data_IF_023914291934
#
_entry.id   IF_023914291934
#
_cell.length_a   1.000
_cell.length_b   1.000
_cell.length_c   1.000
_cell.angle_alpha   90.00
_cell.angle_beta   90.00
_cell.angle_gamma   90.00
#
_symmetry.space_group_name_H-M   'P 1'
#
loop_
_entity.id
_entity.type
_entity.pdbx_description
1 polymer ?
#
# COMPACT_ATOMS: atom_id res chain seq x y z
N UNK A 1 -1.09 12.42 10.82
CA UNK A 1 0.19 12.16 11.50
C UNK A 1 0.62 10.44 11.48
N UNK A 2 1.58 9.85 11.32
CA UNK A 2 2.05 8.69 11.73
C UNK A 2 3.56 8.91 12.48
N UNK A 3 4.04 8.96 13.24
CA UNK A 3 5.79 9.07 13.83
C UNK A 3 6.43 7.81 14.41
N UNK A 4 7.07 7.40 13.62
CA UNK A 4 7.98 6.32 14.01
C UNK A 4 9.66 6.86 15.00
N UNK A 5 10.03 6.16 16.04
CA UNK A 5 10.82 6.92 16.99
C UNK A 5 11.33 5.58 17.52
N UNK A 6 12.55 5.45 17.16
CA UNK A 6 13.66 4.53 18.04
C UNK A 6 13.09 3.51 17.52
N UNK A 7 12.85 2.75 16.32
CA UNK A 7 12.27 1.35 15.53
C UNK A 7 13.29 0.29 15.63
N UNK A 8 13.12 -0.72 16.58
CA UNK A 8 14.38 -1.73 16.23
C UNK A 8 13.00 -2.86 15.80
N UNK A 9 13.84 -3.76 15.03
CA UNK A 9 12.68 -4.96 14.61
C UNK A 9 13.88 -6.48 14.60
N UNK A 10 14.08 -7.19 14.93
CA UNK A 10 14.83 -8.35 15.03
C UNK A 10 14.24 -9.72 14.22
N UNK A 11 14.67 -10.71 13.77
CA UNK A 11 13.91 -12.01 13.38
C UNK A 11 15.17 -13.23 13.98
N UNK A 12 14.94 -13.61 15.36
CA UNK A 12 15.93 -14.54 15.60
C UNK A 12 17.23 -13.53 16.22
N UNK A 13 18.15 -13.89 15.19
CA UNK A 13 19.56 -12.94 15.52
C UNK A 13 19.63 -11.92 14.81
N UNK A 14 18.97 -11.94 13.43
CA UNK A 14 19.13 -10.79 12.60
C UNK A 14 18.61 -9.54 12.67
N UNK A 15 18.56 -8.73 12.98
CA UNK A 15 18.75 -7.28 12.90
C UNK A 15 17.94 -6.79 11.42
N UNK A 16 16.83 -6.42 11.28
CA UNK A 16 15.77 -5.94 10.16
C UNK A 16 15.96 -4.09 10.48
N UNK A 17 15.65 -3.73 11.44
CA UNK A 17 15.31 -2.52 11.77
C UNK A 17 15.90 -2.25 12.91
N UNK A 18 16.81 -0.86 12.53
CA UNK A 18 17.74 -0.30 13.75
C UNK A 18 17.86 1.08 14.36
N UNK A 19 17.09 1.58 15.17
CA UNK A 19 17.00 3.30 15.34
C UNK A 19 16.43 3.61 14.56
N UNK A 20 14.95 3.21 13.57
CA UNK A 20 14.03 3.89 12.41
C UNK A 20 13.43 5.51 13.26
N UNK A 21 13.72 6.15 12.56
CA UNK A 21 13.22 7.73 12.56
C UNK A 21 12.24 8.20 11.62
N UNK A 22 11.04 8.24 11.61
CA UNK A 22 10.28 8.59 10.39
C UNK A 22 8.56 9.63 11.02
N UNK A 23 8.89 10.46 9.81
CA UNK A 23 7.30 11.66 10.15
C UNK A 23 6.69 11.32 8.99
N UNK A 24 5.14 11.31 9.14
CA UNK A 24 4.10 10.58 8.12
C UNK A 24 3.01 11.85 8.24
N UNK A 25 3.55 13.20 7.51
CA UNK A 25 2.58 13.90 7.22
C UNK A 25 0.85 13.83 6.58
N UNK A 26 -0.01 14.18 7.09
CA UNK A 26 -1.19 14.75 6.20
C UNK A 26 -1.01 15.02 4.25
N UNK A 27 -1.34 14.68 3.35
CA UNK A 27 -1.29 15.82 2.20
C UNK A 27 -0.06 15.26 1.43
N UNK A 28 0.60 14.34 1.76
CA UNK A 28 2.01 14.05 1.12
C UNK A 28 1.78 12.67 0.68
N UNK A 29 3.10 12.47 -0.48
CA UNK A 29 3.32 11.22 -0.72
C UNK A 29 4.98 11.19 -0.20
N UNK A 30 5.03 10.17 0.35
CA UNK A 30 6.61 9.49 0.86
C UNK A 30 6.99 8.30 -0.09
N UNK A 31 8.06 7.89 -0.57
CA UNK A 31 9.01 7.28 -0.77
C UNK A 31 9.72 6.41 -0.25
N UNK A 32 9.67 5.36 -0.28
CA UNK A 32 10.89 4.16 0.87
C UNK A 32 11.48 3.44 -0.08
N UNK A 33 13.02 4.08 -0.10
CA UNK A 33 13.69 3.16 -1.56
C UNK A 33 14.58 2.14 -0.44
N UNK A 34 15.18 1.56 -0.94
CA UNK A 34 15.97 0.08 -0.57
C UNK A 34 15.90 -0.68 -1.24
N UNK A 35 17.16 -1.52 -1.11
CA UNK A 35 17.49 -3.11 -2.15
C UNK A 35 16.21 -3.91 -1.26
N UNK A 36 15.92 -5.60 -2.09
CA UNK A 36 15.19 -6.11 -1.58
C UNK A 36 16.45 -6.88 -0.51
N UNK A 37 15.06 -7.12 0.76
CA UNK A 37 15.61 -7.45 2.30
C UNK A 37 15.72 -5.81 2.56
N UNK A 38 16.10 -5.01 2.59
CA UNK A 38 16.45 -4.03 3.60
C UNK A 38 15.62 -3.77 4.19
N UNK A 39 14.27 -4.58 4.82
CA UNK A 39 13.61 -4.25 5.64
C UNK A 39 12.36 -3.36 5.07
N UNK A 40 11.78 -2.58 4.32
CA UNK A 40 10.85 -1.85 3.45
C UNK A 40 9.37 -2.68 4.35
N UNK A 41 9.37 -3.78 3.71
CA UNK A 41 8.22 -4.95 4.06
C UNK A 41 8.30 -4.67 5.72
N UNK A 42 9.07 -5.45 6.20
CA UNK A 42 8.67 -5.24 7.44
C UNK A 42 8.60 -3.97 8.73
N UNK A 43 9.35 -2.78 8.03
CA UNK A 43 9.25 -1.76 8.39
C UNK A 43 7.09 -1.60 8.30
N UNK A 44 6.93 -1.55 7.12
CA UNK A 44 5.43 -1.26 6.71
C UNK A 44 4.27 -1.83 8.15
N UNK A 45 4.61 -3.52 8.38
CA UNK A 45 4.39 -4.58 8.94
C UNK A 45 3.83 -3.99 10.56
N UNK A 46 5.06 -3.56 10.84
CA UNK A 46 4.96 -2.67 11.85
C UNK A 46 4.23 -1.70 12.30
N UNK A 47 4.38 -0.20 11.28
CA UNK A 47 3.40 0.32 10.92
C UNK A 47 2.12 -0.02 10.96
N UNK A 48 1.61 -1.34 10.19
CA UNK A 48 0.39 -2.19 10.33
C UNK A 48 0.13 -2.68 12.13
N UNK A 49 0.95 -3.36 12.48
CA UNK A 49 0.48 -3.42 13.74
C UNK A 49 0.78 -5.04 13.39
N UNK A 50 1.35 -5.74 12.52
CA UNK A 50 1.49 -6.65 12.71
C UNK A 50 2.39 -8.02 12.68
N UNK A 51 3.51 -6.70 13.00
CA UNK A 51 4.81 -7.33 13.79
C UNK A 51 5.04 -6.59 15.26
N UNK A 52 5.62 -7.38 16.42
CA UNK A 52 6.20 -6.51 17.23
C UNK A 52 7.18 -5.97 17.07
N UNK A 53 7.82 -4.97 17.76
CA UNK A 53 8.88 -4.01 17.51
C UNK A 53 8.88 -3.44 18.96
N UNK A 54 10.31 -3.11 19.21
CA UNK A 54 10.63 -2.22 20.00
C UNK A 54 10.94 -0.28 19.42
N UNK A 55 11.02 0.67 20.58
CA UNK A 55 10.81 2.05 19.87
C UNK A 55 9.25 2.20 19.85
N UNK A 56 8.79 3.25 19.34
CA UNK A 56 7.40 3.59 19.37
C UNK A 56 7.05 3.92 17.78
N UNK A 57 5.76 3.25 17.84
CA UNK A 57 4.89 3.89 16.78
C UNK A 57 3.21 5.27 16.79
N UNK A 58 3.75 6.56 16.97
CA UNK A 58 2.57 6.96 17.45
C UNK A 58 1.06 7.48 16.30
N UNK A 59 0.48 7.13 16.33
CA UNK A 59 -0.84 7.38 15.15
C UNK A 59 -2.00 7.32 15.90
N UNK A 60 -3.35 8.38 15.81
CA UNK A 60 -4.24 8.98 15.99
C UNK A 60 -5.09 7.45 16.21
N UNK A 61 -5.83 7.35 16.83
CA UNK A 61 -6.38 6.09 16.75
C UNK A 61 -7.75 5.95 15.88
N UNK A 62 -8.05 6.79 15.22
CA UNK A 62 -8.96 7.59 14.06
C UNK A 62 -8.43 7.20 12.89
N UNK A 63 -7.33 6.81 13.12
CA UNK A 63 -6.57 7.28 11.37
C UNK A 63 -6.63 5.92 10.75
N UNK A 64 -7.51 5.85 10.18
CA UNK A 64 -7.72 4.62 8.98
C UNK A 64 -6.54 4.07 7.84
N UNK A 65 -6.39 3.53 7.88
CA UNK A 65 -5.07 2.51 6.93
C UNK A 65 -5.62 1.62 6.33
N UNK A 66 -4.71 1.49 4.88
CA UNK A 66 -5.05 0.72 3.91
C UNK A 66 -3.50 0.17 3.73
N UNK A 67 -3.93 -0.68 3.09
CA UNK A 67 -2.19 -1.35 3.16
C UNK A 67 -2.24 -2.36 1.69
N UNK A 68 -1.58 -2.03 0.91
CA UNK A 68 -1.25 -3.26 -0.53
C UNK A 68 -0.01 -3.73 -0.37
N UNK A 69 -0.34 -5.07 0.28
CA UNK A 69 1.04 -5.65 0.71
C UNK A 69 1.99 -6.41 -0.89
N UNK A 70 3.32 -6.26 -1.02
CA UNK A 70 4.33 -6.90 -1.59
C UNK A 70 3.99 -8.22 -2.63
N UNK A 71 3.22 -8.75 -1.71
CA UNK A 71 2.81 -10.03 -2.38
C UNK A 71 1.38 -9.85 -1.92
N UNK A 72 0.25 -10.11 -2.66
CA UNK A 72 -1.26 -9.96 -2.07
C UNK A 72 -1.45 -11.53 -2.52
N UNK A 73 -2.50 -11.77 -1.20
CA UNK A 73 -3.16 -13.24 -1.53
C UNK A 73 -4.25 -12.97 -1.71
N UNK A 74 -4.88 -13.79 -2.78
CA UNK A 74 -6.09 -13.65 -3.23
C UNK A 74 -6.54 -15.31 -3.21
N UNK A 75 -8.21 -15.74 -2.13
CA UNK A 75 -8.53 -16.71 -2.16
C UNK A 75 -9.15 -17.68 -3.68
N UNK A 76 -8.74 -18.43 -3.95
CA UNK A 76 -8.97 -19.40 -4.89
C UNK A 76 -10.33 -19.61 -6.01
N UNK A 77 -11.45 -18.78 -5.24
CA UNK A 77 -12.42 -19.28 -5.57
C UNK A 77 -13.55 -18.01 -5.34
N UNK A 78 -12.56 -17.14 -5.33
CA UNK A 78 -13.30 -15.44 -5.47
C UNK A 78 -13.23 -14.81 -6.95
N UNK A 79 -14.33 -14.30 -7.59
CA UNK A 79 -13.90 -13.31 -8.36
C UNK A 79 -13.21 -11.69 -8.05
N UNK A 80 -12.98 -11.25 -9.11
CA UNK A 80 -12.21 -9.63 -8.62
C UNK A 80 -13.55 -8.83 -7.92
N UNK A 81 -14.60 -8.94 -8.56
CA UNK A 81 -15.72 -7.79 -7.78
C UNK A 81 -15.99 -8.86 -6.39
N UNK A 82 -16.31 -9.75 -5.88
CA UNK A 82 -16.50 -10.88 -4.59
C UNK A 82 -15.01 -9.94 -4.02
N UNK A 83 -13.77 -10.05 -4.26
CA UNK A 83 -13.03 -9.95 -3.72
C UNK A 83 -13.30 -8.39 -3.58
N UNK A 84 -13.61 -7.28 -4.04
CA UNK A 84 -13.53 -5.63 -3.49
C UNK A 84 -15.35 -5.60 -2.75
N UNK A 85 -16.01 -6.54 -3.19
CA UNK A 85 -17.41 -6.48 -1.88
C UNK A 85 -16.96 -6.88 -0.59
N UNK A 86 -15.75 -7.79 -0.60
CA UNK A 86 -15.45 -8.49 0.59
C UNK A 86 -15.00 -7.55 1.03
N UNK A 87 -13.36 -6.79 0.94
CA UNK A 87 -12.69 -6.10 1.27
C UNK A 87 -13.71 -4.43 1.69
N UNK A 88 -14.85 -3.92 1.24
CA UNK A 88 -15.90 -3.14 1.69
C UNK A 88 -16.58 -3.21 2.64
N UNK A 89 -17.03 -4.75 3.00
CA UNK A 89 -17.45 -5.60 3.98
C UNK A 89 -16.67 -5.68 4.91
N UNK A 90 -15.23 -6.21 5.50
CA UNK A 90 -14.74 -5.76 5.86
C UNK A 90 -14.20 -4.57 6.47
N UNK A 91 -14.21 -3.40 6.38
CA UNK A 91 -14.54 -2.33 6.87
C UNK A 91 -15.42 -1.24 7.09
N UNK A 92 -16.36 -2.59 7.14
CA UNK A 92 -17.65 -2.02 7.79
C UNK A 92 -18.99 -0.74 6.48
N UNK A 93 -18.28 -1.03 5.38
CA UNK A 93 -18.54 0.37 4.37
C UNK A 93 -19.58 -0.87 3.35
N UNK A 94 -20.66 -0.24 3.33
CA UNK A 94 -21.82 -0.63 2.20
C UNK A 94 -21.47 -0.82 0.78
N UNK A 95 -21.74 -1.97 0.59
CA UNK A 95 -21.31 -2.46 -0.75
C UNK A 95 -21.60 -1.46 -1.97
N UNK A 96 -21.44 -0.91 -3.22
CA UNK A 96 -21.64 0.34 -3.83
C UNK A 96 -21.40 -0.16 -5.63
N UNK A 97 -21.82 -1.24 -5.84
CA UNK A 97 -21.78 -2.22 -7.46
C UNK A 97 -21.78 -0.87 -8.50
N UNK A 98 -22.56 0.10 -8.71
CA UNK A 98 -21.93 0.85 -9.48
C UNK A 98 -20.59 1.75 -8.89
N UNK A 99 -20.73 2.07 -8.23
CA UNK A 99 -19.06 2.86 -8.15
C UNK A 99 -18.12 1.78 -8.31
N UNK A 100 -18.27 0.35 -7.81
CA UNK A 100 -17.32 -0.09 -8.48
C UNK A 100 -17.07 -0.65 -10.03
N UNK A 101 -18.42 -0.74 -10.32
CA UNK A 101 -17.97 -0.59 -12.03
C UNK A 101 -17.56 0.72 -12.58
N UNK A 102 -17.88 1.82 -12.18
CA UNK A 102 -16.66 3.04 -12.68
C UNK A 102 -15.90 3.00 -12.63
N UNK A 103 -15.16 2.80 -11.36
CA UNK A 103 -14.14 2.90 -10.96
C UNK A 103 -13.68 1.71 -11.99
N UNK A 104 -14.04 0.33 -12.24
CA UNK A 104 -13.26 -0.56 -12.95
C UNK A 104 -13.50 -0.32 -14.55
N UNK A 105 -14.02 1.21 -15.09
CA UNK A 105 -14.09 1.43 -16.63
C UNK A 105 -12.39 1.90 -16.65
N UNK A 106 -12.08 2.42 -15.34
CA UNK A 106 -10.01 2.99 -15.49
C UNK A 106 -9.25 1.94 -15.54
N UNK A 107 -9.72 1.04 -14.65
CA UNK A 107 -8.72 -0.47 -14.43
C UNK A 107 -8.80 -1.32 -15.54
N UNK A 108 -10.43 -1.78 -15.78
CA UNK A 108 -10.25 -2.26 -17.05
C UNK A 108 -9.71 -4.15 -16.48
N UNK A 109 -10.63 -4.85 -15.51
CA UNK A 109 -10.12 -5.80 -14.83
C UNK A 109 -11.28 -6.08 -15.22
N UNK A 110 -11.35 -7.73 -16.04
CA UNK A 110 -11.82 -8.73 -15.51
C UNK A 110 -12.57 -9.17 -14.64
N UNK A 111 -13.36 -8.50 -13.94
CA UNK A 111 -13.97 -8.27 -12.62
C UNK A 111 -15.23 -9.97 -12.18
N UNK A 112 -15.53 -10.65 -13.36
CA UNK A 112 -16.14 -11.82 -13.20
C UNK A 112 -15.18 -13.26 -13.58
N UNK A 113 -13.79 -12.71 -13.18
CA UNK A 113 -13.01 -14.26 -13.45
C UNK A 113 -12.49 -14.36 -11.69
N UNK A 114 -12.40 -15.43 -11.40
CA UNK A 114 -11.47 -15.60 -10.26
C UNK A 114 -10.26 -14.83 -10.06
N UNK A 115 -10.35 -14.04 -8.93
CA UNK A 115 -8.80 -13.12 -8.91
C UNK A 115 -7.16 -13.55 -8.35
N UNK A 116 -7.62 -15.11 -8.05
CA UNK A 116 -6.38 -15.91 -8.07
C UNK A 116 -5.85 -16.03 -9.30
N UNK A 117 -6.38 -16.05 -10.54
CA UNK A 117 -5.81 -16.16 -11.83
C UNK A 117 -5.27 -15.03 -12.86
N UNK A 118 -5.54 -14.15 -12.16
CA UNK A 118 -5.17 -12.80 -12.63
C UNK A 118 -3.65 -12.75 -12.17
N UNK A 119 -2.48 -12.35 -13.44
CA UNK A 119 -1.85 -12.07 -13.63
C UNK A 119 -1.13 -10.99 -12.25
N UNK A 120 0.38 -10.92 -11.89
CA UNK A 120 0.56 -10.10 -10.61
C UNK A 120 0.26 -9.40 -11.03
N UNK A 121 0.08 -8.24 -12.07
CA UNK A 121 -0.13 -6.58 -12.58
C UNK A 121 -1.38 -6.47 -12.43
N UNK A 122 -2.19 -7.50 -12.65
CA UNK A 122 -3.66 -7.26 -12.24
C UNK A 122 -4.23 -7.41 -10.95
N UNK A 123 -2.97 -8.32 -10.44
CA UNK A 123 -3.48 -8.69 -8.98
C UNK A 123 -3.11 -7.07 -7.99
N UNK A 124 -2.26 -6.07 -8.69
CA UNK A 124 -1.47 -5.09 -7.69
C UNK A 124 -2.94 -4.10 -8.24
N UNK A 125 -3.19 -4.00 -9.37
CA UNK A 125 -4.61 -3.08 -9.79
C UNK A 125 -5.91 -3.44 -9.07
N UNK A 126 -5.95 -4.35 -8.61
CA UNK A 126 -7.16 -5.42 -8.35
C UNK A 126 -7.01 -4.43 -6.56
N UNK A 127 -6.02 -5.10 -6.17
CA UNK A 127 -5.60 -4.83 -4.49
C UNK A 127 -5.51 -3.03 -4.47
N UNK A 128 -5.00 -2.35 -5.40
CA UNK A 128 -5.21 -1.03 -5.43
C UNK A 128 -6.82 -0.46 -5.19
N UNK A 129 -7.16 -0.95 -6.20
CA UNK A 129 -8.47 -0.57 -6.57
C UNK A 129 -9.91 -0.58 -5.13
N UNK A 130 -9.46 -1.93 -4.42
CA UNK A 130 -9.78 -2.30 -2.75
C UNK A 130 -9.45 -1.20 -2.27
N UNK A 131 -8.50 -0.65 -1.98
CA UNK A 131 -7.90 0.46 -1.50
C UNK A 131 -8.64 1.68 -1.67
N UNK A 132 -8.60 2.02 -2.87
CA UNK A 132 -9.66 3.12 -3.30
C UNK A 132 -11.18 3.36 -2.85
N UNK A 133 -11.56 1.84 -2.83
CA UNK A 133 -13.03 1.97 -2.45
C UNK A 133 -13.56 2.00 -0.87
N UNK A 134 -11.93 1.50 -0.37
CA UNK A 134 -12.39 2.12 1.31
C UNK A 134 -11.85 3.34 1.59
N UNK A 135 -12.78 4.11 2.63
CA UNK A 135 -12.55 5.58 3.06
C UNK A 135 -11.11 5.32 4.11
N UNK A 136 -9.91 5.64 3.50
CA UNK A 136 -8.54 5.42 4.01
C UNK A 136 -8.33 6.94 3.92
N UNK A 137 -7.54 7.15 5.20
CA UNK A 137 -6.32 8.75 5.47
C UNK A 137 -5.00 8.38 5.14
N UNK A 138 -5.03 7.00 5.48
CA UNK A 138 -3.31 6.86 5.18
C UNK A 138 -3.76 5.41 3.79
N UNK A 139 -2.67 5.42 2.88
CA UNK A 139 -2.12 4.57 2.05
C UNK A 139 -0.93 3.93 1.67
N UNK A 140 -0.96 2.66 1.98
CA UNK A 140 0.85 2.01 2.70
C UNK A 140 1.03 0.71 1.27
N UNK A 141 1.56 1.18 0.36
CA UNK A 141 1.74 0.29 -0.85
C UNK A 141 3.42 0.03 -1.01
N UNK A 142 3.02 -1.35 -0.46
CA UNK A 142 4.68 -1.83 -0.87
C UNK A 142 4.63 -2.31 -2.34
N UNK A 143 5.65 -1.97 -2.97
CA UNK A 143 6.06 -2.52 -4.61
C UNK A 143 4.79 -2.50 -5.39
N UNK A 144 4.02 -1.31 -5.26
CA UNK A 144 3.24 -1.19 -5.98
C UNK A 144 2.53 -1.73 -7.49
N UNK A 145 4.20 -1.18 -7.91
CA UNK A 145 4.34 -1.06 -9.60
C UNK A 145 5.00 -2.31 -10.29
N UNK A 146 5.74 -2.88 -9.49
CA UNK A 146 5.99 -4.08 -10.04
C UNK A 146 4.96 -5.19 -10.42
N UNK A 147 5.51 -5.85 -11.70
CA UNK A 147 4.75 -6.64 -12.41
C UNK A 147 3.82 -5.71 -13.26
N UNK A 148 3.16 -4.59 -12.85
CA UNK A 148 2.15 -3.65 -13.50
C UNK A 148 2.77 -3.08 -14.61
N UNK A 149 2.19 -3.49 -15.75
CA UNK A 149 1.99 -2.75 -17.46
C UNK A 149 2.42 -1.15 -16.99
N UNK A 150 2.70 -0.73 -18.58
CA UNK A 150 2.75 0.82 -18.07
C UNK A 150 2.12 1.81 -18.09
N UNK A 151 1.26 1.29 -18.89
CA UNK A 151 0.01 2.17 -18.39
C UNK A 151 -1.14 1.93 -17.20
N UNK A 152 -1.05 0.98 -16.55
CA UNK A 152 -0.93 0.72 -14.91
C UNK A 152 -0.70 1.65 -14.32
N UNK A 153 1.08 1.45 -14.41
CA UNK A 153 1.67 2.15 -13.99
C UNK A 153 1.21 3.98 -13.73
N UNK A 154 0.88 3.99 -14.66
CA UNK A 154 0.45 5.82 -15.18
C UNK A 154 -0.27 5.97 -14.29
N UNK A 155 -1.57 5.61 -15.22
CA UNK A 155 -2.59 5.55 -14.00
C UNK A 155 -2.56 5.41 -12.61
N UNK A 156 -2.14 4.27 -11.75
CA UNK A 156 -1.81 4.64 -10.79
C UNK A 156 -1.53 5.78 -9.88
N UNK A 157 -0.15 5.70 -10.70
CA UNK A 157 0.20 7.22 -10.38
C UNK A 157 -0.27 8.66 -10.34
N UNK A 158 -1.15 8.67 -11.58
CA UNK A 158 -2.26 9.43 -11.68
C UNK A 158 -3.27 9.99 -10.33
N UNK A 159 -3.86 8.54 -10.14
CA UNK A 159 -4.60 8.02 -9.15
C UNK A 159 -4.01 8.57 -6.97
N UNK A 160 -2.92 8.52 -7.17
CA UNK A 160 -1.84 8.51 -6.18
C UNK A 160 -1.61 9.63 -5.91
N UNK A 161 -1.55 10.74 -6.73
CA UNK A 161 -1.44 12.23 -6.70
C UNK A 161 -2.92 12.96 -6.24
N UNK A 162 -3.94 12.51 -6.88
CA UNK A 162 -5.48 12.50 -6.91
C UNK A 162 -5.84 11.84 -4.80
N UNK A 163 -5.44 11.20 -4.67
CA UNK A 163 -5.10 10.93 -2.76
C UNK A 163 -4.48 12.00 -2.37
N UNK A 164 -3.38 12.62 -2.59
CA UNK A 164 -2.63 14.05 -2.51
C UNK A 164 -3.74 14.85 -2.40
N UNK A 165 -3.94 15.29 -3.39
CA UNK A 165 -5.09 16.26 -3.87
C UNK A 165 -6.10 16.37 -2.98
N UNK A 166 -6.23 14.79 -2.20
CA UNK A 166 -7.52 14.84 -0.87
C UNK A 166 -6.85 14.45 0.34
N UNK A 167 -5.57 15.54 0.45
CA UNK A 167 -5.07 15.50 1.77
C UNK A 167 -4.94 13.86 1.97
N UNK A 168 -4.96 12.92 1.91
CA UNK A 168 -4.74 11.71 1.81
C UNK A 168 -2.97 11.63 2.24
N UNK A 169 -2.62 10.53 3.25
CA UNK A 169 -0.64 10.53 3.14
C UNK A 169 -0.84 8.84 2.52
N UNK A 170 0.50 9.51 1.50
CA UNK A 170 0.46 7.90 1.01
C UNK A 170 2.08 7.83 1.14
N UNK A 171 2.44 6.52 1.10
CA UNK A 171 3.65 5.55 1.87
C UNK A 171 3.93 4.80 0.35
N UNK A 172 4.79 4.57 -0.32
CA UNK A 172 5.29 3.67 -1.58
C UNK A 172 6.48 2.95 -1.24
N UNK A 173 7.07 2.33 -1.32
CA UNK A 173 8.01 1.25 -1.44
C UNK A 173 8.39 1.23 -2.59
N UNK A 174 9.82 1.10 -2.86
CA UNK A 174 9.98 0.56 -4.46
C UNK A 174 11.88 0.02 -3.83
N UNK A 175 12.06 -0.51 -4.70
CA UNK A 175 13.61 -0.85 -5.30
C UNK A 175 14.47 -0.14 -6.19
N UNK A 176 13.45 1.07 -6.80
CA UNK A 176 13.71 1.41 -8.05
C UNK A 176 13.43 2.97 -7.63
N UNK A 177 14.39 3.63 -7.27
CA UNK A 177 14.36 5.57 -7.22
C UNK A 177 13.66 5.66 -8.14
N UNK A 178 13.86 5.61 -9.58
CA UNK A 178 13.34 6.68 -11.04
C UNK A 178 11.92 6.42 -10.94
N UNK A 179 11.24 5.03 -10.10
CA UNK A 179 9.99 4.85 -10.14
C UNK A 179 9.01 5.92 -9.13
N UNK A 180 9.57 6.39 -8.06
CA UNK A 180 9.07 7.17 -6.96
C UNK A 180 9.16 8.64 -7.67
N UNK A 181 10.33 9.51 -7.69
CA UNK A 181 11.18 10.74 -8.30
C UNK A 181 10.30 11.59 -8.74
N UNK A 182 9.15 11.13 -9.32
CA UNK A 182 7.66 11.64 -10.10
C UNK A 182 6.71 12.34 -9.36
N UNK A 183 6.34 11.17 -8.00
CA UNK A 183 5.32 11.11 -7.74
C UNK A 183 5.71 11.72 -6.00
N UNK A 184 7.01 11.48 -5.54
CA UNK A 184 6.86 11.18 -4.10
C UNK A 184 7.76 12.99 -3.27
N UNK A 185 7.02 13.15 -2.58
CA UNK A 185 7.80 14.57 -1.86
C UNK A 185 8.64 14.65 -1.31
N UNK A 186 8.94 13.57 -0.33
CA UNK A 186 9.96 12.88 0.28
C UNK A 186 10.22 11.56 0.08
N UNK A 187 11.58 11.29 0.05
CA UNK A 187 12.41 10.06 -0.59
C UNK A 187 12.94 9.63 0.83
N UNK A 188 12.68 8.53 1.76
CA UNK A 188 13.57 8.09 2.69
C UNK A 188 14.58 6.61 2.00
N UNK A 189 15.68 6.52 2.30
CA UNK A 189 16.74 5.53 2.15
C UNK A 189 16.76 4.62 3.33
N UNK A 190 16.46 3.49 3.15
CA UNK A 190 16.72 2.26 3.65
C UNK A 190 17.23 1.04 3.57
N UNK A 191 18.48 1.65 4.35
CA UNK A 191 19.99 0.88 4.21
C UNK A 191 20.44 -0.53 5.58
N UNK A 192 20.11 -1.43 5.53
CA UNK A 192 20.38 -2.48 6.59
C UNK A 192 19.64 -1.82 7.71
N UNK A 193 18.56 -1.29 7.37
CA UNK A 193 17.98 -1.52 8.71
C UNK A 193 17.91 0.27 8.94
#
# INVERSE_FOLDING_TARGET
MIEVNDLHKKFGKVKVLNGIHLEYHPGKIYGLVGENGAGKTTLFNCIMGIYDYTGSITKSKTLKTGYLSASSFFYSQITGLEHLEFCMKAKGLPVNTPTIQHLNEIFQLPLDRYAAEYSTGMKKKLGFMALLLQDNDVFILDEPFNGVDLKGCILMKRLIRQLKAKEKTVIISSHLIASLREICDIIHYLNEG
#
